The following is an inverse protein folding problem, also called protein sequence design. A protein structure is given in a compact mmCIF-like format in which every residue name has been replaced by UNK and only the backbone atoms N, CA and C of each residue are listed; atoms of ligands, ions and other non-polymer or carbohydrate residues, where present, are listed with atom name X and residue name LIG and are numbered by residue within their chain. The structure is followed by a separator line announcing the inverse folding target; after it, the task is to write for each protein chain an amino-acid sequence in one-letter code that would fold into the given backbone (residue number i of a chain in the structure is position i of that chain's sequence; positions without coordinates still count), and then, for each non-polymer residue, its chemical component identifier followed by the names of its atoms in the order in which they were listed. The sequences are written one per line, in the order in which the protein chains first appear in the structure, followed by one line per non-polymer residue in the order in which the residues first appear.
data_IF_066529534556
#
_entry.id   IF_066529534556
#
_cell.length_a   1.000
_cell.length_b   1.000
_cell.length_c   1.000
_cell.angle_alpha   90.00
_cell.angle_beta   90.00
_cell.angle_gamma   90.00
#
_symmetry.space_group_name_H-M   'P 1'
#
loop_
_entity.id
_entity.type
_entity.pdbx_description
1 polymer ?
#
# COMPACT_ATOMS: atom_id res chain seq x y z
N UNK A 1 -6.08 -17.93 -5.52
CA UNK A 1 -6.17 -17.58 -5.35
C UNK A 1 -6.29 -16.86 -4.09
N UNK A 2 -5.87 -16.72 -3.46
CA UNK A 2 -6.20 -16.22 -2.49
C UNK A 2 -6.82 -14.79 -2.70
N UNK A 3 -6.58 -13.61 -3.20
CA UNK A 3 -6.43 -12.70 -3.95
C UNK A 3 -7.93 -12.43 -4.72
N UNK A 4 -8.95 -13.24 -4.92
CA UNK A 4 -9.79 -13.05 -5.84
C UNK A 4 -10.72 -12.26 -5.61
N UNK A 5 -11.22 -10.96 -6.23
CA UNK A 5 -12.08 -10.34 -5.75
C UNK A 5 -11.13 -9.09 -5.14
N UNK A 6 -10.46 -9.32 -4.68
CA UNK A 6 -9.19 -7.54 -4.09
C UNK A 6 -8.59 -7.51 -5.43
N UNK A 7 -8.55 -6.12 -5.00
CA UNK A 7 -7.43 -5.09 -5.74
C UNK A 7 -6.86 -4.68 -5.29
N UNK A 8 -5.11 -4.32 -6.16
CA UNK A 8 -4.07 -3.98 -5.25
C UNK A 8 -3.91 -2.26 -5.63
N UNK A 9 -3.56 -1.39 -4.30
CA UNK A 9 -3.53 -0.66 -4.12
C UNK A 9 -2.03 -0.32 -3.88
N UNK A 10 -1.44 0.99 -4.31
CA UNK A 10 -0.16 1.34 -4.02
C UNK A 10 -0.24 2.99 -3.22
N UNK A 11 0.28 3.20 -2.47
CA UNK A 11 0.66 4.51 -1.78
C UNK A 11 2.02 4.94 -1.39
N UNK A 12 2.06 6.52 -1.29
CA UNK A 12 3.55 6.68 -1.27
C UNK A 12 2.95 7.40 0.38
N UNK A 13 4.15 7.10 1.05
CA UNK A 13 4.20 7.50 2.55
C UNK A 13 4.66 9.20 2.26
N UNK A 14 4.46 10.07 3.37
CA UNK A 14 4.80 11.16 3.52
C UNK A 14 6.01 11.28 4.05
N UNK A 15 6.82 12.09 3.24
CA UNK A 15 8.29 11.87 3.66
C UNK A 15 9.14 11.29 2.86
N UNK A 16 8.67 9.97 2.24
CA UNK A 16 9.26 9.11 0.90
C UNK A 16 8.81 7.73 1.61
N UNK A 17 9.59 6.69 0.19
CA UNK A 17 9.14 5.08 0.45
C UNK A 17 7.70 5.22 -0.09
N UNK A 18 7.00 3.94 -0.33
CA UNK A 18 6.03 3.45 -1.29
C UNK A 18 5.36 2.29 -0.30
N UNK A 19 4.30 2.07 -0.39
CA UNK A 19 4.06 0.37 -0.22
C UNK A 19 2.47 0.32 -0.84
N UNK A 20 2.00 -1.04 -0.45
CA UNK A 20 0.58 -1.48 -1.26
C UNK A 20 0.23 -2.38 -0.50
N UNK A 21 -0.87 -2.71 -1.15
CA UNK A 21 -2.02 -3.76 0.00
C UNK A 21 -2.82 -4.07 -0.97
N UNK A 22 -3.68 -5.37 -0.53
CA UNK A 22 -4.78 -6.04 -1.42
C UNK A 22 -6.18 -5.49 -0.50
N UNK A 23 -6.82 -5.04 -1.02
CA UNK A 23 -8.26 -4.36 -0.24
C UNK A 23 -9.56 -4.80 -1.30
N UNK A 24 -10.68 -4.57 -0.64
CA UNK A 24 -11.80 -4.80 -2.07
C UNK A 24 -12.23 -3.22 -2.32
N UNK A 25 -11.63 -2.18 -1.33
CA UNK A 25 -12.34 -0.63 -2.06
C UNK A 25 -10.88 0.03 -1.42
N UNK A 26 -11.01 0.93 -1.85
CA UNK A 26 -10.50 2.46 -1.59
C UNK A 26 -10.43 2.55 -0.77
N UNK A 27 -11.67 2.73 -0.02
CA UNK A 27 -11.87 3.29 1.71
C UNK A 27 -11.02 2.13 2.17
N UNK A 28 -11.01 0.53 1.95
CA UNK A 28 -9.93 -0.74 2.82
C UNK A 28 -8.74 -0.24 2.72
N UNK A 29 -8.60 0.18 1.41
CA UNK A 29 -6.54 0.23 1.37
C UNK A 29 -6.65 1.63 2.25
N UNK A 30 -7.22 2.33 2.22
CA UNK A 30 -6.52 3.43 2.90
C UNK A 30 -6.49 3.29 4.35
N UNK A 31 -8.06 2.30 5.13
CA UNK A 31 -7.71 1.61 6.43
C UNK A 31 -6.45 1.00 6.58
N UNK A 32 -6.41 -0.14 5.45
CA UNK A 32 -5.18 -0.54 5.94
C UNK A 32 -3.67 -0.25 5.68
N UNK A 33 -3.69 0.43 4.74
CA UNK A 33 -2.46 1.52 4.64
C UNK A 33 -2.28 2.42 6.32
N UNK A 34 -3.34 2.76 6.52
CA UNK A 34 -3.03 3.60 7.69
C UNK A 34 -2.89 3.15 8.98
N UNK A 35 -3.18 1.43 8.80
CA UNK A 35 -2.86 0.45 10.20
C UNK A 35 -0.93 -0.05 10.24
N UNK A 36 -0.62 0.10 8.96
CA UNK A 36 0.29 -0.20 8.30
C UNK A 36 1.67 0.56 8.90
N UNK A 37 1.43 1.63 8.95
CA UNK A 37 2.05 2.78 9.42
C UNK A 37 2.17 3.06 10.65
N UNK A 38 1.24 2.35 11.57
CA UNK A 38 1.75 2.66 13.03
C UNK A 38 2.02 1.56 13.32
N UNK A 39 3.20 2.12 14.11
CA UNK A 39 3.86 0.45 15.17
C UNK A 39 2.87 0.06 16.27
N UNK A 40 3.45 -1.51 16.27
CA UNK A 40 2.88 -2.32 17.31
C UNK A 40 3.04 -1.63 18.87
N UNK A 41 2.15 -1.82 19.42
CA UNK A 41 2.30 -1.54 20.65
C UNK A 41 3.62 -1.76 21.40
N UNK A 42 4.51 -1.10 22.15
CA UNK A 42 5.62 -1.15 22.74
C UNK A 42 6.87 -0.74 21.91
N UNK A 43 6.91 -0.95 20.79
CA UNK A 43 7.44 -0.35 19.35
C UNK A 43 7.79 0.89 19.53
N UNK A 44 8.93 1.33 19.23
CA UNK A 44 9.63 3.13 19.16
C UNK A 44 9.54 3.00 18.15
N UNK A 45 8.46 3.80 17.55
CA UNK A 45 9.13 4.00 16.03
C UNK A 45 8.15 4.61 15.68
N UNK A 46 8.69 5.61 14.58
CA UNK A 46 7.75 7.01 14.48
C UNK A 46 6.47 6.33 13.55
N UNK A 47 5.18 6.86 13.64
CA UNK A 47 4.44 6.58 12.84
C UNK A 47 4.42 7.27 11.21
N UNK A 48 4.22 6.44 10.24
CA UNK A 48 4.34 6.98 9.09
C UNK A 48 2.92 7.13 8.56
N UNK A 49 3.06 8.37 7.58
CA UNK A 49 1.70 9.11 7.53
C UNK A 49 1.54 8.46 5.56
N UNK A 50 0.14 8.32 5.57
CA UNK A 50 0.07 8.19 4.23
C UNK A 50 -0.16 9.32 3.35
N UNK A 51 0.07 9.14 2.58
CA UNK A 51 0.03 10.97 1.41
C UNK A 51 -1.14 10.02 0.82
N UNK A 52 -2.59 10.30 1.30
CA UNK A 52 -3.47 9.75 0.57
C UNK A 52 -4.43 10.58 -0.76
N UNK A 53 -3.53 11.19 -1.69
CA UNK A 53 -3.40 11.51 -2.78
C UNK A 53 -2.93 10.84 -3.68
N UNK A 54 -1.77 9.79 -3.25
CA UNK A 54 -0.99 9.16 -3.70
C UNK A 54 -1.60 7.68 -3.74
N UNK A 55 -2.47 7.52 -3.16
CA UNK A 55 -3.13 6.41 -2.86
C UNK A 55 -3.97 5.78 -4.40
N UNK A 56 -3.71 5.00 -4.96
CA UNK A 56 -4.29 4.32 -6.25
C UNK A 56 -4.46 3.41 -6.55
N UNK A 57 -5.70 2.61 -7.14
CA UNK A 57 -5.74 1.56 -7.40
C UNK A 57 -4.36 0.85 -8.97
N UNK A 58 -4.01 -0.13 -8.52
CA UNK A 58 -2.83 -0.62 -9.70
C UNK A 58 -4.06 -1.21 -10.85
N UNK A 59 -4.47 -0.82 -11.98
CA UNK A 59 -5.25 -1.12 -12.53
C UNK A 59 -4.32 -2.18 -13.58
N UNK A 60 -3.55 -2.43 -13.96
CA UNK A 60 -2.59 -3.34 -14.77
C UNK A 60 -2.00 -4.12 -14.03
N UNK A 61 -2.31 -5.18 -12.91
CA UNK A 61 -1.35 -5.59 -11.89
C UNK A 61 0.14 -6.38 -12.54
N UNK A 62 0.00 -7.20 -13.70
CA UNK A 62 0.96 -7.94 -14.18
C UNK A 62 1.48 -7.24 -14.91
N UNK A 63 1.00 -5.80 -15.70
CA UNK A 63 1.99 -5.17 -16.23
C UNK A 63 3.21 -4.25 -15.07
N UNK A 64 2.67 -3.93 -14.12
CA UNK A 64 2.91 -3.10 -13.09
C UNK A 64 4.53 -4.14 -12.26
N UNK A 65 4.23 -4.78 -12.13
CA UNK A 65 4.97 -6.17 -11.65
C UNK A 65 6.50 -6.62 -12.92
N UNK A 66 5.50 -6.44 -13.87
CA UNK A 66 6.61 -6.94 -14.77
C UNK A 66 7.80 -5.80 -15.17
N UNK A 67 7.31 -4.44 -14.95
CA UNK A 67 7.64 -3.11 -15.24
C UNK A 67 8.65 -2.40 -13.69
N UNK A 68 8.68 -3.46 -12.62
CA UNK A 68 9.28 -2.90 -11.69
C UNK A 68 10.58 -2.98 -11.59
N UNK A 69 11.10 -2.55 -11.27
CA UNK A 69 13.14 -2.66 -11.62
C UNK A 69 13.39 -3.53 -10.42
N UNK A 70 13.16 -3.59 -9.11
CA UNK A 70 13.53 -3.76 -8.67
C UNK A 70 14.29 -4.94 -8.09
N UNK A 71 13.36 -5.49 -8.25
CA UNK A 71 14.01 -6.22 -8.25
C UNK A 71 14.93 -6.54 -8.33
N UNK A 72 15.77 -7.16 -8.48
CA UNK A 72 16.76 -7.63 -8.59
C UNK A 72 17.32 -7.23 -8.25
#
# INVERSE_FOLDING_TARGET
MMYKGKHLYKWNWVGGGYNQVRADSKREAMKRARAIGKPSPGVKRKVLKVDEKSLVRVKNEKSFWDNYPLFD
#
